data_IF_579742462069
#
_entry.id   IF_579742462069
#
_cell.length_a   1.000
_cell.length_b   1.000
_cell.length_c   1.000
_cell.angle_alpha   90.00
_cell.angle_beta   90.00
_cell.angle_gamma   90.00
#
_symmetry.space_group_name_H-M   'P 1'
#
loop_
_entity.id
_entity.type
_entity.pdbx_description
1 polymer ?
#
# COMPACT_ATOMS: atom_id res chain seq x y z
N UNK A 1 11.94 42.96 -1.74
CA UNK A 1 10.81 42.22 -2.43
C UNK A 1 10.57 41.20 -1.95
N UNK A 2 9.23 40.03 -1.27
CA UNK A 2 8.86 39.71 -0.56
C UNK A 2 8.23 39.08 -2.05
N UNK A 3 9.06 37.61 -2.36
CA UNK A 3 8.81 36.53 -3.14
C UNK A 3 7.61 36.60 -3.17
N UNK A 4 6.62 36.35 -4.14
CA UNK A 4 5.32 36.51 -3.80
C UNK A 4 4.94 34.63 -4.11
N UNK A 5 5.05 34.04 -3.01
CA UNK A 5 4.74 32.43 -3.17
C UNK A 5 3.80 32.22 -4.44
N UNK A 6 4.21 31.12 -5.62
CA UNK A 6 3.29 31.19 -6.63
C UNK A 6 2.96 29.44 -6.43
N UNK A 7 1.50 29.84 -5.53
CA UNK A 7 1.70 28.42 -5.04
C UNK A 7 1.02 27.33 -6.31
N UNK A 8 0.48 27.40 -7.04
CA UNK A 8 0.37 26.85 -8.68
C UNK A 8 1.93 26.08 -8.88
N UNK A 9 2.78 26.94 -9.03
CA UNK A 9 4.02 26.14 -9.50
C UNK A 9 4.49 25.34 -8.08
N UNK A 10 4.47 25.61 -7.00
CA UNK A 10 4.71 24.34 -5.66
C UNK A 10 4.10 23.29 -6.19
N UNK A 11 2.76 23.37 -6.62
CA UNK A 11 1.76 22.22 -6.66
C UNK A 11 2.45 21.34 -8.23
N UNK A 12 2.56 21.96 -9.25
CA UNK A 12 3.09 21.59 -10.35
C UNK A 12 4.62 20.72 -9.61
N UNK A 13 5.85 21.62 -8.76
CA UNK A 13 7.02 20.91 -8.63
C UNK A 13 6.32 19.29 -8.07
N UNK A 14 5.27 19.28 -6.97
CA UNK A 14 4.92 18.18 -6.05
C UNK A 14 4.58 17.26 -7.19
N UNK A 15 3.88 17.55 -8.36
CA UNK A 15 2.94 16.53 -9.38
C UNK A 15 4.39 16.05 -10.30
N UNK A 16 5.13 17.06 -10.46
CA UNK A 16 6.58 16.34 -11.55
C UNK A 16 6.99 15.12 -9.87
N UNK A 17 7.37 15.60 -8.97
CA UNK A 17 7.90 14.58 -8.23
C UNK A 17 7.14 13.84 -7.89
N UNK A 18 6.13 13.35 -8.78
CA UNK A 18 5.30 12.18 -8.60
C UNK A 18 4.28 12.15 -7.31
N UNK A 19 4.06 12.97 -6.76
CA UNK A 19 2.81 13.40 -5.82
C UNK A 19 1.60 13.47 -6.57
N UNK A 20 0.58 12.70 -6.13
CA UNK A 20 -0.72 12.50 -6.63
C UNK A 20 -2.08 13.60 -5.32
N UNK A 21 -2.84 13.86 -6.64
CA UNK A 21 -3.66 15.34 -5.64
C UNK A 21 -5.00 14.71 -6.25
N UNK A 22 -6.02 14.36 -5.18
CA UNK A 22 -7.36 14.50 -5.32
C UNK A 22 -8.15 15.31 -5.75
N UNK A 23 -7.70 16.46 -5.72
CA UNK A 23 -8.54 17.66 -5.69
C UNK A 23 -7.15 18.63 -5.82
N UNK A 24 -7.16 19.55 -7.02
CA UNK A 24 -6.10 20.43 -6.95
C UNK A 24 -7.08 22.04 -7.66
N UNK A 25 -6.94 22.96 -6.60
CA UNK A 25 -7.47 24.58 -6.47
C UNK A 25 -6.26 25.37 -6.36
N UNK A 26 -5.08 25.03 -7.54
CA UNK A 26 -4.34 26.11 -7.07
C UNK A 26 -3.88 27.09 -8.04
N UNK A 27 -5.20 27.28 -8.91
CA UNK A 27 -4.71 27.86 -10.13
C UNK A 27 -6.28 29.39 -8.51
N UNK A 28 -6.23 29.40 -8.13
CA UNK A 28 -7.42 30.28 -7.05
C UNK A 28 -5.96 30.99 -6.41
N UNK A 29 -6.82 32.32 -6.11
CA UNK A 29 -5.96 33.28 -5.28
C UNK A 29 -5.45 32.52 -3.95
N UNK A 30 -4.36 32.97 -3.36
CA UNK A 30 -3.30 32.02 -2.73
C UNK A 30 -4.16 32.07 -1.15
N UNK A 31 -4.81 33.45 -1.11
CA UNK A 31 -5.92 33.05 0.28
C UNK A 31 -6.94 31.92 0.22
N UNK A 32 -7.22 31.53 -1.13
CA UNK A 32 -8.25 30.54 -1.22
C UNK A 32 -7.29 28.89 -1.59
N UNK A 33 -6.57 29.41 -2.02
CA UNK A 33 -5.55 27.75 -2.89
C UNK A 33 -5.41 26.92 -2.26
N UNK A 34 -5.70 25.34 -2.78
CA UNK A 34 -5.47 24.24 -1.91
C UNK A 34 -5.43 23.16 -2.41
N UNK A 35 -4.67 22.77 -2.17
CA UNK A 35 -4.78 20.78 -2.87
C UNK A 35 -4.76 19.70 -1.40
N UNK A 36 -5.31 19.00 -2.08
CA UNK A 36 -5.59 17.70 -1.31
C UNK A 36 -4.76 16.33 -2.10
N UNK A 37 -4.34 15.80 -1.26
CA UNK A 37 -3.46 14.78 -1.42
C UNK A 37 -4.20 13.52 -1.59
N UNK A 38 -4.03 12.54 -2.14
CA UNK A 38 -3.94 10.87 -2.26
C UNK A 38 -5.06 10.37 -1.22
N UNK A 39 -4.93 10.10 -0.27
CA UNK A 39 -6.20 9.91 1.27
C UNK A 39 -6.32 10.48 2.06
N UNK A 40 -6.26 11.99 2.52
CA UNK A 40 -6.47 12.50 3.33
C UNK A 40 -5.84 14.15 3.86
N UNK A 41 -4.50 14.23 3.47
CA UNK A 41 -3.57 15.48 3.70
C UNK A 41 -3.74 16.77 2.62
N UNK A 42 -3.14 17.35 3.00
CA UNK A 42 -3.65 18.92 2.12
C UNK A 42 -2.81 19.44 2.17
N UNK A 43 -2.44 20.40 1.31
CA UNK A 43 -1.29 21.66 1.07
C UNK A 43 -1.79 22.69 1.15
N UNK A 44 -1.54 24.02 1.77
CA UNK A 44 -2.69 24.95 1.89
C UNK A 44 -1.27 26.55 1.69
N UNK A 45 -1.75 27.80 1.55
CA UNK A 45 -1.47 28.63 2.01
C UNK A 45 -2.32 29.69 2.99
N UNK A 46 -1.26 30.06 4.41
CA UNK A 46 -2.82 30.71 4.66
C UNK A 46 -1.75 31.64 5.80
N UNK A 47 -2.41 32.81 5.81
CA UNK A 47 -2.52 34.57 6.14
C UNK A 47 -3.57 34.92 6.89
N UNK A 48 -2.81 35.36 8.09
CA UNK A 48 -3.44 35.90 9.26
C UNK A 48 -4.68 35.06 9.71
N UNK A 49 -3.83 33.71 10.50
CA UNK A 49 -4.51 33.03 11.04
C UNK A 49 -4.07 33.11 12.40
N UNK A 50 -5.11 33.29 13.50
CA UNK A 50 -5.06 33.60 14.94
C UNK A 50 -4.09 32.63 16.37
N UNK A 51 -3.67 31.71 15.31
CA UNK A 51 -2.12 30.65 16.22
C UNK A 51 -1.15 31.50 15.14
N UNK A 52 -1.05 32.35 14.93
CA UNK A 52 0.09 33.26 13.95
C UNK A 52 1.02 31.93 13.01
N UNK A 53 -0.03 31.01 12.59
CA UNK A 53 1.22 30.40 11.49
C UNK A 53 0.45 31.00 9.88
N UNK A 54 1.86 31.59 9.70
CA UNK A 54 1.75 32.01 8.48
C UNK A 54 2.59 31.63 7.17
N UNK A 55 2.08 30.96 6.30
CA UNK A 55 2.97 30.41 4.92
C UNK A 55 2.29 29.16 4.50
N UNK A 56 3.34 28.47 3.88
CA UNK A 56 2.97 26.94 3.76
C UNK A 56 2.38 26.09 4.57
N UNK A 57 2.04 25.50 4.58
CA UNK A 57 1.41 24.28 5.71
C UNK A 57 0.97 22.94 4.96
N UNK A 58 1.13 21.99 5.69
CA UNK A 58 0.48 20.81 5.35
C UNK A 58 -0.23 20.60 6.41
N UNK A 59 -1.50 20.29 6.27
CA UNK A 59 -2.56 19.98 6.98
C UNK A 59 -2.79 18.04 6.86
N UNK A 60 -2.92 17.66 7.95
CA UNK A 60 -2.09 16.17 7.78
C UNK A 60 -3.66 15.38 8.41
N UNK A 61 -3.69 14.29 8.30
CA UNK A 61 -4.73 13.21 8.07
C UNK A 61 -4.92 13.06 10.07
N UNK A 62 -6.14 12.54 9.99
CA UNK A 62 -6.06 11.75 11.75
C UNK A 62 -5.07 10.63 12.36
N UNK A 63 -4.55 9.85 11.60
CA UNK A 63 -3.63 8.98 12.05
C UNK A 63 -2.08 9.47 12.46
N UNK A 64 -2.01 10.31 12.18
CA UNK A 64 -0.72 11.31 13.18
C UNK A 64 0.28 11.12 12.39
N UNK A 65 0.80 10.25 10.78
CA UNK A 65 2.11 9.67 10.37
C UNK A 65 2.25 10.84 9.69
N UNK A 66 2.21 11.25 8.67
CA UNK A 66 2.93 12.55 7.97
C UNK A 66 2.78 13.64 9.28
N UNK A 67 1.89 13.98 9.86
CA UNK A 67 2.53 14.90 11.10
C UNK A 67 3.75 14.52 11.74
N UNK A 68 4.02 13.43 12.98
CA UNK A 68 5.01 13.26 13.10
C UNK A 68 6.21 13.33 12.34
N UNK A 69 6.14 12.64 11.53
CA UNK A 69 7.38 12.75 10.17
C UNK A 69 7.74 14.34 10.06
N UNK A 70 6.58 15.33 10.03
CA UNK A 70 7.07 16.71 9.09
C UNK A 70 7.64 16.79 10.54
N UNK A 71 7.24 16.95 11.78
CA UNK A 71 7.63 17.68 12.96
C UNK A 71 8.83 17.45 13.39
N UNK A 72 9.07 15.65 13.27
CA UNK A 72 10.77 15.07 13.36
C UNK A 72 11.65 15.97 12.21
N UNK A 73 11.16 16.09 11.02
CA UNK A 73 12.54 16.60 10.63
C UNK A 73 12.75 17.64 10.36
N UNK A 74 11.66 18.98 10.86
CA UNK A 74 11.73 20.16 10.54
C UNK A 74 12.07 20.68 11.94
N UNK A 75 12.13 19.62 12.84
CA UNK A 75 12.07 20.07 14.53
C UNK A 75 10.92 21.51 14.88
N UNK A 76 9.82 20.96 14.16
CA UNK A 76 8.39 22.32 14.44
C UNK A 76 7.60 21.18 15.50
N UNK A 77 6.72 22.20 16.07
CA UNK A 77 5.42 21.38 16.52
C UNK A 77 4.56 21.54 15.75
N UNK A 78 3.52 20.73 15.28
CA UNK A 78 2.25 20.92 14.96
C UNK A 78 0.86 21.58 15.79
N UNK A 79 0.18 22.16 14.67
CA UNK A 79 -0.82 22.78 15.65
C UNK A 79 -2.44 22.11 15.31
N UNK A 80 -3.20 21.93 16.13
CA UNK A 80 -4.75 21.87 16.19
C UNK A 80 -5.39 22.56 14.83
N UNK A 81 -6.34 22.11 14.74
CA UNK A 81 -7.49 22.52 13.96
C UNK A 81 -8.69 22.17 13.56
N UNK A 82 -9.72 23.10 13.33
CA UNK A 82 -10.68 22.49 13.72
C UNK A 82 -11.72 21.21 12.44
N UNK A 83 -11.05 20.91 11.44
CA UNK A 83 -11.10 19.96 10.65
C UNK A 83 -10.79 19.11 10.62
N UNK A 84 -11.70 18.07 11.37
CA UNK A 84 -12.06 16.15 12.06
C UNK A 84 -11.13 15.54 10.97
N UNK A 85 -11.05 15.65 9.43
CA UNK A 85 -10.34 14.80 8.73
C UNK A 85 -8.80 14.95 8.68
N UNK A 86 -8.46 16.27 9.36
CA UNK A 86 -7.19 16.74 9.08
C UNK A 86 -7.08 17.87 10.05
N UNK A 87 -6.75 16.96 10.94
CA UNK A 87 -6.92 17.75 12.96
C UNK A 87 -5.77 18.38 13.23
N UNK A 88 -4.63 18.17 12.34
CA UNK A 88 -3.31 18.57 12.31
C UNK A 88 -2.56 19.55 11.35
N UNK A 89 -1.90 20.85 11.47
CA UNK A 89 -1.36 21.53 10.65
C UNK A 89 0.10 21.51 11.11
N UNK A 90 0.99 21.52 9.87
CA UNK A 90 2.28 21.50 9.99
C UNK A 90 3.14 22.84 9.06
N UNK A 91 3.89 23.53 9.43
CA UNK A 91 4.26 24.57 8.88
C UNK A 91 5.80 24.51 8.35
N UNK A 92 5.56 25.03 7.03
CA UNK A 92 7.01 24.40 6.24
C UNK A 92 7.51 25.25 5.27
N UNK A 93 8.67 25.94 5.52
CA UNK A 93 9.53 27.12 3.70
C UNK A 93 9.53 26.29 2.75
N UNK A 94 9.09 26.93 1.57
CA UNK A 94 9.16 26.86 0.30
C UNK A 94 10.37 26.34 -0.44
N UNK A 95 11.62 26.36 0.88
CA UNK A 95 13.09 25.71 0.61
C UNK A 95 13.26 24.44 1.11
N UNK A 96 12.14 24.28 1.82
CA UNK A 96 12.16 22.80 2.47
C UNK A 96 11.06 21.78 1.40
N UNK A 97 10.56 22.53 0.65
CA UNK A 97 9.59 21.76 -0.08
C UNK A 97 10.04 20.49 -0.82
N UNK A 98 10.69 19.76 -1.45
CA UNK A 98 12.04 18.68 -1.41
C UNK A 98 11.67 17.60 -0.27
N UNK A 99 11.77 18.43 0.88
CA UNK A 99 11.71 17.25 2.26
C UNK A 99 10.55 17.03 2.31
N UNK A 100 9.27 17.66 2.27
CA UNK A 100 8.17 17.49 2.70
C UNK A 100 7.83 16.47 1.28
N UNK A 101 8.12 16.51 0.09
CA UNK A 101 7.84 15.92 -1.28
C UNK A 101 8.35 14.49 -0.44
N UNK A 102 9.14 14.26 0.05
CA UNK A 102 10.14 12.99 -0.27
C UNK A 102 8.87 12.38 1.45
N UNK A 103 9.02 13.55 2.56
CA UNK A 103 8.14 12.59 3.44
C UNK A 103 6.62 12.25 2.82
N UNK A 104 6.02 13.01 1.83
CA UNK A 104 4.25 12.44 1.61
C UNK A 104 4.34 11.58 0.54
N UNK A 105 5.57 11.34 -0.09
CA UNK A 105 5.67 9.84 -0.94
C UNK A 105 6.21 8.40 0.08
N UNK A 106 6.76 8.66 1.58
CA UNK A 106 6.73 7.15 1.79
C UNK A 106 5.17 6.88 2.35
N UNK A 107 4.35 7.89 2.51
CA UNK A 107 3.04 7.46 2.91
C UNK A 107 2.31 6.73 1.60
N UNK A 108 2.36 5.34 1.78
CA UNK A 108 1.83 4.56 0.13
C UNK A 108 0.19 4.94 -0.57
N UNK A 109 -0.39 5.96 0.61
CA UNK A 109 -1.92 5.95 0.77
C UNK A 109 -1.89 7.39 -0.42
N UNK A 110 -0.33 8.33 -0.34
CA UNK A 110 -0.25 10.20 -1.24
C UNK A 110 -0.12 9.63 -2.64
N UNK A 111 0.52 7.89 -2.71
CA UNK A 111 0.95 7.23 -4.16
C UNK A 111 0.14 6.47 -5.02
N UNK A 112 -0.82 5.54 -4.32
CA UNK A 112 -1.74 4.56 -4.60
C UNK A 112 -2.69 5.46 -5.29
N UNK A 113 -2.99 4.78 -6.73
CA UNK A 113 -3.67 4.83 -7.20
C UNK A 113 -5.75 5.20 -7.11
N UNK A 114 -6.27 5.79 -6.37
CA UNK A 114 -7.80 5.57 -5.67
C UNK A 114 -8.68 5.88 -7.54
N UNK A 115 -8.67 4.50 -8.09
CA UNK A 115 -9.69 4.63 -9.28
C UNK A 115 -10.94 5.42 -8.70
N UNK A 116 -11.31 6.60 -8.95
CA UNK A 116 -12.35 6.56 -8.51
C UNK A 116 -14.08 6.14 -9.88
N UNK A 117 -14.56 5.39 -8.89
CA UNK A 117 -15.60 4.79 -9.42
C UNK A 117 -16.36 6.37 -10.34
N UNK A 118 -16.18 6.37 -11.63
CA UNK A 118 -17.60 7.13 -12.72
C UNK A 118 -17.80 6.36 -13.40
N UNK A 119 -19.05 5.62 -13.65
CA UNK A 119 -20.68 6.29 -13.85
C UNK A 119 -21.65 5.14 -13.91
N UNK A 120 -22.48 5.57 -13.45
CA UNK A 120 -23.66 4.47 -13.69
C UNK A 120 -24.74 6.01 -13.67
N UNK A 121 -25.77 6.02 -14.43
CA UNK A 121 -26.66 7.43 -14.21
C UNK A 121 -28.07 7.05 -13.37
N UNK A 122 -28.37 7.88 -12.10
CA UNK A 122 -29.95 7.94 -11.94
C UNK A 122 -30.23 7.80 -13.10
N UNK A 123 -31.69 6.91 -12.80
CA UNK A 123 -32.67 6.58 -13.53
C UNK A 123 -33.55 6.29 -11.83
N UNK A 124 -34.62 7.09 -11.70
CA UNK A 124 -35.42 7.03 -10.73
C UNK A 124 -36.66 6.19 -11.57
N UNK A 125 -36.92 5.08 -10.08
CA UNK A 125 -38.14 4.68 -10.28
C UNK A 125 -38.52 3.82 -9.13
N UNK A 126 -39.78 4.16 -8.82
CA UNK A 126 -40.34 3.90 -7.54
C UNK A 126 -41.01 2.68 -7.33
N UNK A 127 -40.67 1.58 -6.96
CA UNK A 127 -41.98 0.14 -6.76
C UNK A 127 -41.15 -0.59 -5.82
N UNK A 128 -41.99 -1.12 -4.45
CA UNK A 128 -41.92 -2.10 -3.74
C UNK A 128 -40.82 -3.04 -3.39
N UNK A 129 -41.02 -3.06 -1.51
CA UNK A 129 -39.87 -4.11 -0.96
C UNK A 129 -40.70 -5.27 -1.25
N UNK A 130 -39.20 -6.09 -1.52
CA UNK A 130 -39.23 -7.77 -1.63
C UNK A 130 -37.94 -7.93 -0.86
N UNK A 131 -38.08 -7.97 0.47
CA UNK A 131 -37.26 -9.16 1.60
C UNK A 131 -37.25 -10.29 0.87
N UNK A 132 -36.26 -10.64 0.31
CA UNK A 132 -35.44 -11.82 0.25
C UNK A 132 -34.84 -12.37 0.73
N UNK A 133 -35.02 -12.86 2.07
CA UNK A 133 -34.28 -13.47 2.80
C UNK A 133 -32.85 -14.68 2.17
N UNK A 134 -31.99 -14.49 2.24
CA UNK A 134 -30.39 -14.90 1.61
C UNK A 134 -30.70 -16.40 2.79
N UNK A 135 -31.09 -17.54 2.11
CA UNK A 135 -30.92 -19.11 3.04
C UNK A 135 -29.52 -19.25 2.67
N UNK A 136 -29.06 -19.43 4.40
CA UNK A 136 -27.82 -19.73 4.53
C UNK A 136 -27.49 -21.24 3.89
N UNK A 137 -26.61 -21.43 2.87
CA UNK A 137 -26.27 -22.75 2.24
C UNK A 137 -25.22 -23.02 2.90
N UNK A 138 -25.13 -23.65 4.01
CA UNK A 138 -24.45 -24.11 4.77
C UNK A 138 -23.46 -25.56 4.16
N UNK A 139 -22.61 -25.74 3.00
CA UNK A 139 -22.26 -26.62 2.60
C UNK A 139 -21.18 -26.76 3.25
N UNK A 140 -20.65 -27.90 3.80
CA UNK A 140 -19.60 -27.67 4.63
C UNK A 140 -18.28 -28.53 3.62
N UNK A 141 -18.57 -28.39 2.20
CA UNK A 141 -17.41 -28.74 1.69
C UNK A 141 -15.72 -28.76 2.14
N UNK A 142 -15.09 -29.56 2.48
CA UNK A 142 -13.86 -29.33 2.57
C UNK A 142 -13.14 -29.19 1.59
N UNK A 143 -13.71 -27.87 1.14
CA UNK A 143 -12.71 -27.10 -0.10
C UNK A 143 -10.96 -27.36 0.39
N UNK A 144 -10.45 -28.11 -0.79
CA UNK A 144 -9.19 -28.39 -0.73
C UNK A 144 -8.47 -26.43 -0.70
N UNK A 145 -6.92 -26.76 -0.57
CA UNK A 145 -6.54 -25.64 -0.08
C UNK A 145 -6.71 -24.61 -1.24
N UNK A 146 -7.18 -23.38 -1.52
CA UNK A 146 -6.86 -22.29 -2.39
C UNK A 146 -5.52 -21.75 -2.47
N UNK A 147 -5.43 -21.74 -3.95
CA UNK A 147 -3.91 -21.41 -4.58
C UNK A 147 -4.01 -19.50 -5.05
N UNK A 148 -3.48 -18.76 -4.37
CA UNK A 148 -3.27 -17.39 -4.40
C UNK A 148 -2.04 -16.84 -4.92
N UNK A 149 -2.12 -15.45 -5.89
CA UNK A 149 -1.16 -15.20 -6.28
C UNK A 149 -1.01 -13.50 -5.91
N UNK A 150 -0.17 -13.39 -4.96
CA UNK A 150 0.35 -12.20 -4.29
C UNK A 150 1.43 -11.35 -4.80
N UNK A 151 1.46 -9.79 -4.69
CA UNK A 151 2.64 -9.64 -4.88
C UNK A 151 3.81 -9.35 -4.14
N UNK A 152 4.86 -9.20 -4.28
CA UNK A 152 6.07 -9.07 -3.18
C UNK A 152 6.09 -7.65 -2.79
N UNK A 153 6.73 -6.90 -1.41
CA UNK A 153 6.94 -5.60 -1.53
C UNK A 153 7.71 -5.10 -1.72
N UNK A 154 8.19 -4.59 -2.89
CA UNK A 154 9.27 -4.08 -3.39
C UNK A 154 10.04 -3.37 -2.42
N UNK A 155 9.70 -2.94 -0.87
CA UNK A 155 10.20 -2.02 -0.43
C UNK A 155 10.99 -3.16 1.22
N UNK A 156 10.65 -4.42 0.88
CA UNK A 156 11.01 -5.45 1.64
C UNK A 156 11.80 -6.50 1.34
N UNK A 157 13.16 -6.82 1.26
CA UNK A 157 13.96 -8.09 1.33
C UNK A 157 13.42 -9.17 1.37
N UNK A 158 12.56 -9.89 0.94
CA UNK A 158 11.31 -10.81 0.72
C UNK A 158 12.15 -12.09 1.11
N UNK A 159 13.21 -12.04 0.04
CA UNK A 159 14.08 -13.10 -0.24
C UNK A 159 14.86 -13.47 1.31
N UNK A 160 15.62 -12.47 1.24
CA UNK A 160 16.77 -12.32 2.61
C UNK A 160 15.66 -12.63 3.75
N UNK A 161 14.62 -12.44 4.14
CA UNK A 161 13.83 -12.74 5.36
C UNK A 161 13.03 -13.96 5.17
N UNK A 162 13.32 -14.58 3.97
CA UNK A 162 12.09 -15.70 4.44
C UNK A 162 13.63 -16.93 4.46
N UNK A 163 14.74 -16.40 3.68
CA UNK A 163 16.04 -17.50 4.14
C UNK A 163 16.58 -17.17 5.96
N UNK A 164 16.75 -16.01 6.38
CA UNK A 164 16.84 -16.21 8.29
C UNK A 164 15.36 -16.82 8.55
N UNK A 165 14.15 -16.09 8.68
CA UNK A 165 12.88 -16.60 9.22
C UNK A 165 12.25 -17.58 9.29
N UNK A 166 12.61 -17.87 7.88
CA UNK A 166 11.56 -19.65 7.37
C UNK A 166 10.15 -19.16 7.10
N UNK A 167 9.93 -18.48 8.66
CA UNK A 167 8.28 -17.34 8.30
C UNK A 167 8.53 -16.11 8.69
N UNK A 168 6.93 -15.85 7.53
CA UNK A 168 6.76 -14.13 7.61
C UNK A 168 5.42 -13.61 8.23
N UNK A 169 4.99 -12.95 8.80
CA UNK A 169 3.94 -12.76 8.63
C UNK A 169 3.17 -11.08 7.44
N UNK A 170 2.26 -11.28 6.58
CA UNK A 170 2.07 -10.62 5.70
C UNK A 170 0.58 -10.15 5.62
N UNK A 171 0.50 -9.24 4.87
CA UNK A 171 -0.84 -8.43 4.69
C UNK A 171 -2.11 -9.05 4.47
N UNK A 172 -2.71 -9.54 5.12
CA UNK A 172 -3.59 -10.31 4.48
C UNK A 172 -4.80 -9.61 2.97
N UNK A 173 -5.25 -8.20 3.72
CA UNK A 173 -6.14 -7.62 2.81
C UNK A 173 -7.86 -7.96 3.38
N UNK A 174 -7.86 -7.42 2.97
CA UNK A 174 -9.83 -7.82 2.79
C UNK A 174 -10.46 -9.11 2.41
N UNK A 175 -9.01 -10.28 2.11
CA UNK A 175 -8.92 -11.20 1.36
C UNK A 175 -9.49 -12.16 2.47
N UNK A 176 -9.86 -13.78 2.03
CA UNK A 176 -10.40 -14.53 3.17
C UNK A 176 -9.00 -15.78 3.21
N UNK A 177 -8.18 -15.77 3.28
CA UNK A 177 -6.96 -16.87 3.04
C UNK A 177 -7.45 -17.57 4.17
N UNK A 178 -7.13 -18.62 4.14
CA UNK A 178 -7.64 -19.85 5.04
C UNK A 178 -5.96 -20.85 5.13
N UNK A 179 -5.63 -21.22 6.52
CA UNK A 179 -4.63 -22.31 6.95
C UNK A 179 -4.69 -23.29 5.77
N UNK A 180 -3.67 -23.52 5.60
CA UNK A 180 -3.27 -24.65 4.53
C UNK A 180 -3.35 -24.23 2.83
N UNK A 181 -3.70 -22.71 2.73
CA UNK A 181 -3.70 -22.32 1.57
C UNK A 181 -2.41 -22.38 0.95
N UNK A 182 -2.16 -21.82 -0.11
CA UNK A 182 -0.93 -22.12 -1.06
C UNK A 182 -1.05 -20.42 -1.80
N UNK A 183 0.70 -19.85 -1.60
CA UNK A 183 0.53 -18.59 -1.95
C UNK A 183 2.19 -18.50 -2.69
N UNK A 184 1.61 -18.07 -3.63
CA UNK A 184 2.76 -17.65 -4.89
C UNK A 184 3.05 -15.74 -4.77
N UNK A 185 4.23 -15.37 -4.58
CA UNK A 185 4.57 -14.39 -4.23
C UNK A 185 5.25 -14.07 -5.39
N UNK A 186 4.60 -13.05 -6.36
CA UNK A 186 5.08 -12.54 -7.50
C UNK A 186 6.31 -11.36 -7.40
N UNK A 187 7.09 -11.42 -7.71
CA UNK A 187 8.29 -9.93 -7.51
C UNK A 187 7.94 -8.94 -9.05
N UNK A 188 8.09 -8.17 -8.54
CA UNK A 188 7.76 -6.64 -9.89
C UNK A 188 9.42 -6.23 -10.25
N UNK A 189 9.11 -5.29 -11.10
CA UNK A 189 10.28 -5.20 -11.57
C UNK A 189 11.43 -4.63 -10.62
N UNK A 190 12.80 -5.33 -10.97
CA UNK A 190 13.32 -6.01 -12.43
C UNK A 190 13.13 -6.94 -12.45
N UNK A 191 12.06 -8.11 -11.19
CA UNK A 191 12.56 -9.86 -11.69
C UNK A 191 11.17 -9.99 -12.53
N UNK A 192 10.35 -9.41 -12.51
CA UNK A 192 9.03 -9.71 -12.68
C UNK A 192 8.57 -11.13 -13.18
N UNK A 193 8.70 -12.20 -12.14
CA UNK A 193 8.20 -13.37 -11.87
C UNK A 193 7.95 -13.55 -10.83
N UNK A 194 7.11 -14.79 -10.44
CA UNK A 194 6.83 -15.97 -9.31
C UNK A 194 8.56 -15.99 -8.84
N UNK A 195 8.48 -16.05 -7.81
CA UNK A 195 9.84 -16.33 -6.99
C UNK A 195 9.48 -17.14 -5.69
N UNK A 196 8.89 -17.16 -5.07
CA UNK A 196 8.21 -17.70 -3.65
C UNK A 196 7.25 -18.70 -3.90
N UNK A 197 7.29 -19.58 -3.31
CA UNK A 197 5.86 -20.49 -3.02
C UNK A 197 5.78 -20.65 -1.34
N UNK A 198 4.47 -20.03 -0.43
CA UNK A 198 4.34 -20.35 0.33
C UNK A 198 3.10 -20.92 0.88
N UNK A 199 3.20 -21.61 2.32
CA UNK A 199 1.93 -21.91 2.47
C UNK A 199 1.64 -21.13 3.79
N UNK A 200 -0.18 -20.58 3.82
CA UNK A 200 -0.36 -20.22 5.02
C UNK A 200 -0.32 -21.10 6.31
N UNK A 201 0.10 -20.64 7.30
CA UNK A 201 -0.04 -21.50 8.82
C UNK A 201 -0.85 -20.80 9.87
N UNK A 202 -1.36 -19.69 9.82
CA UNK A 202 -1.97 -18.89 10.43
C UNK A 202 -2.90 -17.55 9.22
N UNK A 203 -4.07 -17.30 9.86
CA UNK A 203 -4.87 -16.13 9.10
C UNK A 203 -5.53 -15.53 10.68
N UNK A 204 -6.12 -14.96 9.82
CA UNK A 204 -6.78 -13.97 10.30
C UNK A 204 -6.56 -13.43 11.80
N UNK A 205 -5.09 -12.87 11.60
CA UNK A 205 -4.29 -12.68 13.21
C UNK A 205 -4.47 -10.53 13.09
N UNK A 206 -4.76 -10.72 14.27
CA UNK A 206 -5.44 -9.20 14.05
C UNK A 206 -3.79 -8.05 14.51
N UNK A 207 -3.14 -8.97 14.45
CA UNK A 207 -1.55 -7.59 14.35
C UNK A 207 -0.38 -8.95 14.13
N UNK A 208 0.71 -8.02 13.63
CA UNK A 208 2.39 -8.97 13.43
C UNK A 208 2.62 -9.63 14.89
N UNK A 209 3.31 -10.50 14.67
CA UNK A 209 4.14 -11.52 16.17
C UNK A 209 5.17 -11.59 15.54
N UNK A 210 5.95 -11.48 14.39
CA UNK A 210 7.31 -11.97 13.80
C UNK A 210 8.02 -10.17 13.20
N UNK A 211 8.79 -9.92 14.33
CA UNK A 211 9.65 -8.83 13.89
C UNK A 211 10.91 -9.35 12.60
N UNK A 212 10.80 -8.99 11.33
CA UNK A 212 10.88 -8.63 10.32
C UNK A 212 11.85 -7.29 9.72
N UNK A 213 11.93 -6.19 10.85
CA UNK A 213 12.37 -4.85 10.66
C UNK A 213 13.49 -4.69 9.59
N UNK A 214 14.28 -6.05 10.46
CA UNK A 214 15.83 -5.61 9.46
C UNK A 214 16.22 -5.87 8.35
N UNK A 215 14.67 -6.13 7.66
CA UNK A 215 14.48 -6.86 5.97
C UNK A 215 14.15 -5.43 5.64
N UNK A 216 13.79 -4.49 6.04
CA UNK A 216 13.43 -3.34 5.17
C UNK A 216 14.20 -2.56 4.85
N UNK A 217 14.23 -2.63 2.68
CA UNK A 217 15.40 -1.87 2.43
C UNK A 217 14.92 -0.59 2.36
N UNK A 218 16.61 -0.10 2.74
CA UNK A 218 16.92 1.34 2.63
C UNK A 218 16.73 2.22 3.81
N UNK A 219 15.89 1.43 4.86
CA UNK A 219 16.40 1.83 6.20
C UNK A 219 17.36 1.83 6.94
N UNK A 220 17.86 2.69 8.04
CA UNK A 220 19.31 2.54 8.67
C UNK A 220 18.80 1.95 9.53
N UNK A 221 20.06 1.73 10.38
CA UNK A 221 20.06 0.69 12.04
C UNK A 221 19.22 2.08 13.08
N UNK A 222 19.48 2.55 12.97
CA UNK A 222 19.05 3.88 13.97
C UNK A 222 17.65 4.31 14.14
N UNK A 223 16.78 3.76 12.60
CA UNK A 223 15.41 4.44 12.19
C UNK A 223 14.52 3.23 12.90
N UNK A 224 15.30 1.91 13.05
CA UNK A 224 14.85 0.87 13.71
C UNK A 224 14.22 0.56 15.13
N UNK A 225 15.22 1.56 15.65
CA UNK A 225 14.78 1.78 16.99
C UNK A 225 13.61 2.83 17.84
N UNK A 226 13.33 3.58 16.65
CA UNK A 226 11.94 4.51 17.00
C UNK A 226 11.00 4.65 16.32
N UNK A 227 11.17 3.93 14.80
CA UNK A 227 9.94 3.91 13.29
C UNK A 227 8.74 3.13 13.54
N UNK A 228 8.54 1.93 14.17
CA UNK A 228 8.67 0.87 13.84
C UNK A 228 7.43 -0.13 14.44
N UNK A 229 6.23 0.04 14.75
CA UNK A 229 5.15 -0.66 15.14
C UNK A 229 4.91 -1.01 13.66
N UNK A 230 5.04 -2.39 12.93
CA UNK A 230 4.50 -3.50 12.04
C UNK A 230 2.53 -3.80 12.13
N UNK A 231 1.86 -2.37 12.17
CA UNK A 231 0.55 -2.36 12.70
C UNK A 231 -0.28 -2.95 11.13
N UNK A 232 0.23 -3.94 10.86
CA UNK A 232 -1.12 -4.69 9.61
C UNK A 232 -2.10 -4.85 10.54
N UNK A 233 -3.33 -3.74 10.21
CA UNK A 233 -4.17 -4.73 11.00
C UNK A 233 -5.32 -5.80 10.65
N UNK A 234 -4.89 -6.26 9.94
CA UNK A 234 -5.23 -8.18 9.76
C UNK A 234 -4.05 -8.80 8.83
N UNK A 235 -3.31 -9.82 9.56
CA UNK A 235 -2.23 -10.54 9.14
C UNK A 235 -2.46 -12.33 8.89
N UNK A 236 -1.77 -12.38 7.95
CA UNK A 236 -1.32 -13.78 7.82
C UNK A 236 -0.04 -14.44 8.11
N UNK A 237 0.47 -15.22 8.44
CA UNK A 237 1.73 -16.17 8.85
C UNK A 237 1.77 -16.75 7.43
N UNK A 238 2.92 -16.89 6.73
CA UNK A 238 3.61 -17.68 5.60
C UNK A 238 4.62 -18.41 5.75
N UNK A 239 4.72 -19.82 5.74
CA UNK A 239 5.94 -20.63 5.96
C UNK A 239 6.33 -20.51 4.74
N UNK A 240 7.41 -20.68 4.04
CA UNK A 240 8.33 -20.73 2.58
C UNK A 240 8.31 -22.43 2.31
N UNK A 241 7.95 -23.12 1.28
CA UNK A 241 8.02 -23.87 0.40
C UNK A 241 8.76 -24.39 -0.09
N UNK A 242 9.16 -23.62 -1.00
CA UNK A 242 10.12 -23.39 -2.07
C UNK A 242 10.16 -21.80 -2.52
N UNK A 243 11.79 -21.87 -3.33
CA UNK A 243 12.00 -20.86 -4.32
C UNK A 243 11.46 -21.16 -5.32
N UNK A 244 11.18 -20.75 -6.43
CA UNK A 244 11.66 -21.60 -8.10
C UNK A 244 13.11 -20.83 -8.96
N UNK A 245 13.45 -21.68 -9.43
CA UNK A 245 14.47 -21.89 -10.55
C UNK A 245 14.43 -20.48 -10.74
N UNK A 246 15.44 -19.54 -11.08
CA UNK A 246 15.68 -18.37 -11.69
C UNK A 246 15.17 -18.85 -13.74
N UNK A 247 14.56 -19.09 -13.90
CA UNK A 247 13.20 -19.81 -15.04
C UNK A 247 12.09 -18.69 -15.51
N UNK A 248 12.09 -18.58 -17.04
CA UNK A 248 10.68 -17.15 -17.19
C UNK A 248 9.54 -18.43 -17.11
N UNK A 249 9.21 -19.49 -16.69
CA UNK A 249 8.23 -20.09 -16.91
C UNK A 249 7.25 -19.63 -15.66
N UNK A 250 7.99 -18.35 -14.81
CA UNK A 250 6.84 -17.85 -14.00
C UNK A 250 6.94 -16.77 -14.43
N UNK A 251 7.50 -16.24 -15.33
CA UNK A 251 7.90 -14.92 -16.27
C UNK A 251 6.00 -13.92 -16.29
N UNK A 252 6.78 -12.86 -16.33
CA UNK A 252 5.46 -11.82 -17.07
C UNK A 252 4.92 -12.45 -17.99
N UNK A 253 5.40 -12.61 -19.27
CA UNK A 253 4.88 -13.09 -20.85
C UNK A 253 4.05 -14.36 -20.47
N UNK A 254 4.46 -15.37 -19.75
CA UNK A 254 4.54 -16.50 -20.08
C UNK A 254 2.87 -16.93 -18.95
N UNK A 255 3.06 -15.95 -17.62
CA UNK A 255 1.96 -15.82 -16.82
C UNK A 255 0.44 -14.90 -17.76
N UNK A 256 1.11 -13.48 -18.86
CA UNK A 256 -0.27 -13.18 -19.31
C UNK A 256 -0.52 -14.09 -20.29
N UNK A 257 0.33 -15.04 -21.24
CA UNK A 257 -0.43 -15.96 -22.04
C UNK A 257 -1.40 -16.99 -21.34
N UNK A 258 -0.88 -17.02 -20.35
CA UNK A 258 -2.21 -18.57 -19.49
C UNK A 258 -2.92 -17.56 -18.79
N UNK A 259 -3.42 -16.30 -18.98
CA UNK A 259 -4.51 -15.56 -18.55
C UNK A 259 -4.52 -15.00 -17.11
N UNK A 260 -3.15 -14.45 -16.69
CA UNK A 260 -2.61 -13.56 -15.59
C UNK A 260 -2.65 -12.35 -15.60
N UNK A 261 -4.07 -11.31 -16.29
CA UNK A 261 -3.96 -10.25 -16.65
C UNK A 261 -3.66 -9.20 -15.68
N UNK A 262 -2.94 -8.09 -16.79
CA UNK A 262 -2.45 -6.99 -15.91
C UNK A 262 -1.19 -7.19 -14.56
N UNK A 263 -1.01 -5.63 -14.06
CA UNK A 263 -0.15 -5.70 -12.61
C UNK A 263 -0.70 -6.96 -11.90
N UNK A 264 -0.26 -7.64 -11.45
CA UNK A 264 -0.74 -8.00 -10.12
C UNK A 264 -0.32 -7.27 -8.76
N UNK A 265 -1.21 -6.18 -8.29
CA UNK A 265 -1.63 -5.18 -7.10
C UNK A 265 -1.71 -5.64 -5.86
N UNK A 266 -2.78 -6.76 -5.96
CA UNK A 266 -3.58 -7.19 -4.83
C UNK A 266 -3.95 -8.78 -5.34
N UNK A 267 -3.97 -9.47 -4.20
CA UNK A 267 -3.64 -10.91 -4.16
C UNK A 267 -4.86 -11.25 -4.80
N UNK A 268 -4.81 -12.67 -5.60
CA UNK A 268 -5.60 -12.41 -6.81
C UNK A 268 -5.88 -14.53 -6.41
N UNK A 269 -6.99 -15.23 -6.28
CA UNK A 269 -7.44 -16.93 -6.59
C UNK A 269 -6.94 -16.72 -7.67
N UNK A 270 -6.11 -18.00 -7.70
CA UNK A 270 -5.27 -18.68 -9.15
C UNK A 270 -6.82 -19.60 -9.36
N UNK A 271 -7.54 -19.65 -10.63
CA UNK A 271 -8.67 -20.92 -10.96
C UNK A 271 -8.15 -20.92 -12.71
N UNK A 272 -8.85 -21.80 -13.06
CA UNK A 272 -9.35 -22.51 -14.41
C UNK A 272 -8.23 -22.75 -15.22
N UNK A 273 -7.86 -22.23 -15.88
CA UNK A 273 -6.27 -22.21 -17.02
C UNK A 273 -5.24 -21.66 -16.36
N UNK A 274 -5.44 -20.69 -15.93
CA UNK A 274 -4.02 -19.83 -14.80
C UNK A 274 -3.80 -21.00 -13.49
N UNK A 275 -4.74 -22.04 -13.00
CA UNK A 275 -4.50 -23.26 -12.24
C UNK A 275 -3.81 -24.03 -12.68
N UNK A 276 -4.36 -24.70 -13.65
CA UNK A 276 -3.88 -25.72 -14.40
C UNK A 276 -2.66 -25.57 -15.22
N UNK A 277 -1.92 -24.56 -15.21
CA UNK A 277 -0.26 -23.83 -16.11
C UNK A 277 0.06 -24.07 -14.34
N UNK A 278 -0.16 -23.34 -13.49
CA UNK A 278 0.59 -23.15 -12.20
C UNK A 278 0.75 -24.78 -11.77
N UNK A 279 -0.11 -25.56 -11.96
CA UNK A 279 -0.07 -27.19 -11.44
C UNK A 279 1.18 -27.81 -12.34
N UNK A 280 1.47 -27.42 -13.54
CA UNK A 280 2.26 -27.88 -13.96
C UNK A 280 4.06 -27.24 -14.45
N UNK A 281 3.95 -25.99 -13.56
CA UNK A 281 5.16 -26.31 -13.30
C UNK A 281 5.39 -26.54 -11.88
N UNK A 282 4.70 -26.22 -11.22
CA UNK A 282 5.13 -26.23 -9.82
C UNK A 282 4.88 -27.97 -9.17
N UNK A 283 6.30 -28.35 -9.84
CA UNK A 283 6.80 -29.71 -9.68
C UNK A 283 8.17 -29.46 -9.13
N UNK A 284 9.27 -30.39 -8.55
CA UNK A 284 10.15 -30.63 -7.68
C UNK A 284 11.78 -30.14 -8.70
N UNK A 285 11.43 -30.60 -10.08
CA UNK A 285 12.34 -29.69 -10.89
C UNK A 285 12.77 -28.64 -11.38
N UNK A 286 11.47 -27.78 -10.88
CA UNK A 286 11.37 -26.07 -11.05
C UNK A 286 11.66 -25.42 -9.20
N UNK A 287 12.00 -26.18 -8.49
CA UNK A 287 12.22 -25.63 -6.96
C UNK A 287 13.40 -25.88 -6.94
N UNK A 288 14.59 -24.60 -6.22
CA UNK A 288 15.28 -24.51 -5.95
C UNK A 288 15.55 -25.13 -4.31
N UNK A 289 16.78 -26.21 -4.33
CA UNK A 289 16.60 -27.08 -3.13
C UNK A 289 17.44 -26.07 -2.18
N UNK A 290 17.38 -24.41 -2.25
CA UNK A 290 18.03 -23.41 -1.19
C UNK A 290 17.02 -23.55 0.51
N UNK A 291 16.30 -24.14 0.56
CA UNK A 291 15.26 -24.54 1.70
C UNK A 291 15.11 -25.88 1.96
N UNK A 292 15.71 -26.69 1.09
CA UNK A 292 15.55 -28.02 1.99
C UNK A 292 16.52 -27.85 3.15
N UNK A 293 16.27 -28.58 4.59
CA UNK A 293 17.26 -29.05 5.26
C UNK A 293 18.00 -29.77 5.23
#
# INVERSE_FOLDING_TARGET
MTNAIDFKAVIQQMKEAGVRFVTDKSDLDISAAYAVLGSKSAIRYLEGESDGINGLVILCAEDEVDMNRLCAVFNRAYFDTDDEKRPFKVQFDIEELQKVINILKMNTLNVACVERTSSRPRSSEAGEKHTRARASRGSTEIRGPIKWIVSANAGFDTVRAFKKLKTLDWKQYNCKFKVDDIVYIYFGLPDQKVRLKCKVVKADLPHTEIDDRQFIVGIQDYELEYEYEPVYETTMQLTILAEFVDSDLFGFEALAEHGVKGTIRSPRTITGKVLEYFDSIDVPENIKKSYEK
#
